data_IF_479850924360
#
_entry.id   IF_479850924360
#
_cell.length_a   1.000
_cell.length_b   1.000
_cell.length_c   1.000
_cell.angle_alpha   90.00
_cell.angle_beta   90.00
_cell.angle_gamma   90.00
#
_symmetry.space_group_name_H-M   'P 1'
#
loop_
_entity.id
_entity.type
_entity.pdbx_description
1 polymer ?
2 non-polymer ?
3 non-polymer ?
4 water ?
#
# COMPACT_ATOMS: atom_id res chain seq x y z
N UNK A 14 -18.90 -7.42 -13.28
CA UNK A 14 -17.84 -8.35 -12.83
C UNK A 14 -17.57 -8.29 -11.29
N UNK A 15 -16.47 -7.65 -10.85
CA UNK A 15 -15.93 -7.90 -9.49
C UNK A 15 -16.74 -7.32 -8.30
N UNK A 16 -16.55 -7.97 -7.15
CA UNK A 16 -17.13 -7.52 -5.89
C UNK A 16 -16.21 -6.59 -5.10
N UNK A 17 -15.38 -5.80 -5.82
CA UNK A 17 -14.46 -4.82 -5.26
C UNK A 17 -13.97 -3.90 -6.40
N UNK A 18 -13.28 -2.83 -6.03
CA UNK A 18 -12.74 -1.80 -6.94
C UNK A 18 -11.26 -1.68 -6.64
N UNK A 19 -10.45 -1.52 -7.68
CA UNK A 19 -9.00 -1.46 -7.54
C UNK A 19 -8.49 -0.27 -8.36
N UNK A 20 -7.78 0.63 -7.69
CA UNK A 20 -7.18 1.81 -8.31
C UNK A 20 -5.67 1.73 -8.09
N UNK A 21 -4.93 2.03 -9.14
CA UNK A 21 -3.53 2.06 -9.15
C UNK A 21 -3.02 3.32 -9.84
N UNK A 22 -1.94 3.84 -9.29
CA UNK A 22 -1.29 5.05 -9.77
C UNK A 22 0.21 4.86 -9.63
N UNK A 23 0.98 5.48 -10.53
CA UNK A 23 2.40 5.16 -10.57
C UNK A 23 3.23 6.29 -11.16
N UNK A 24 4.55 6.20 -10.92
CA UNK A 24 5.50 7.16 -11.47
C UNK A 24 5.86 6.81 -12.91
N UNK A 26 7.94 8.21 -14.72
CA UNK A 26 9.37 8.34 -14.99
C UNK A 26 10.20 7.22 -14.38
N UNK A 27 9.59 6.43 -13.51
CA UNK A 27 10.29 5.32 -12.79
C UNK A 27 10.74 4.27 -13.82
N UNK A 28 11.93 3.73 -13.64
CA UNK A 28 12.38 2.63 -14.51
C UNK A 28 12.35 1.38 -13.67
N UNK A 29 11.30 0.58 -13.87
CA UNK A 29 11.06 -0.58 -13.03
C UNK A 29 12.07 -1.69 -13.28
N UNK A 31 15.23 -0.83 -12.94
CA UNK A 31 16.27 -0.39 -11.98
C UNK A 31 16.33 -1.26 -10.74
N UNK A 32 15.24 -1.97 -10.44
CA UNK A 32 15.12 -2.59 -9.14
C UNK A 32 15.24 -4.11 -9.29
N UNK A 33 15.84 -4.72 -8.28
CA UNK A 33 15.99 -6.18 -8.24
C UNK A 33 15.31 -6.83 -7.04
N UNK A 34 15.33 -6.16 -5.89
CA UNK A 34 14.88 -6.75 -4.63
C UNK A 34 13.81 -5.83 -3.98
N UNK A 35 13.03 -6.44 -3.10
CA UNK A 35 12.03 -5.69 -2.34
C UNK A 35 12.01 -6.18 -0.90
N UNK A 36 11.53 -5.32 0.00
CA UNK A 36 11.23 -5.71 1.32
C UNK A 36 9.82 -5.29 1.59
N UNK A 37 9.01 -6.29 1.91
CA UNK A 37 7.65 -6.07 2.35
C UNK A 37 7.56 -5.91 3.87
N UNK A 38 7.05 -4.75 4.33
CA UNK A 38 6.85 -4.58 5.77
C UNK A 38 5.93 -5.71 6.24
N UNK A 39 6.33 -6.48 7.24
CA UNK A 39 5.73 -7.79 7.47
C UNK A 39 4.53 -7.73 8.42
N UNK A 41 0.42 -5.55 8.56
CA UNK A 41 -0.49 -4.61 7.99
C UNK A 41 -1.00 -3.65 9.06
N UNK A 42 -0.66 -2.37 8.87
CA UNK A 42 -1.10 -1.32 9.74
C UNK A 42 -2.62 -1.16 9.70
N UNK A 43 -3.24 -1.08 10.86
CA UNK A 43 -4.65 -0.75 10.96
C UNK A 43 -4.75 0.75 11.23
N UNK A 44 -5.38 1.45 10.31
CA UNK A 44 -5.76 2.85 10.55
C UNK A 44 -7.07 2.85 11.34
N UNK A 45 -6.97 3.25 12.59
CA UNK A 45 -8.08 3.17 13.52
C UNK A 45 -8.49 4.58 13.99
N UNK A 46 -9.32 4.66 15.02
CA UNK A 46 -9.69 5.98 15.51
C UNK A 46 -8.83 6.36 16.74
N UNK A 47 -7.72 5.66 16.92
CA UNK A 47 -6.76 6.10 17.92
C UNK A 47 -5.34 6.21 17.35
N UNK A 49 -2.23 5.37 18.39
CA UNK A 49 -1.21 4.33 18.55
C UNK A 49 -1.30 3.31 17.40
N UNK A 50 -0.17 3.11 16.68
CA UNK A 50 -0.23 2.10 15.60
C UNK A 50 -0.45 0.66 16.13
N UNK A 51 -1.51 -0.01 15.68
CA UNK A 51 -1.81 -1.46 15.83
C UNK A 51 -1.82 -2.16 14.46
N UNK A 52 -1.66 -3.48 14.44
CA UNK A 52 -1.58 -4.28 13.18
C UNK A 52 -2.55 -5.42 13.15
N UNK A 53 -2.92 -5.85 11.96
CA UNK A 53 -3.78 -7.01 11.78
C UNK A 53 -3.05 -8.26 12.17
N UNK A 54 -3.76 -9.12 12.90
CA UNK A 54 -3.20 -10.40 13.33
C UNK A 54 -3.97 -11.52 12.66
N UNK A 55 -3.32 -12.67 12.54
CA UNK A 55 -4.01 -13.86 12.06
C UNK A 55 -3.71 -14.18 10.62
N UNK A 56 -4.41 -15.22 10.15
CA UNK A 56 -4.16 -15.86 8.86
C UNK A 56 -4.41 -14.94 7.70
N UNK A 57 -5.51 -14.18 7.78
CA UNK A 57 -5.93 -13.32 6.71
C UNK A 57 -4.84 -12.36 6.31
N UNK A 58 -4.24 -11.73 7.31
CA UNK A 58 -3.22 -10.72 7.04
C UNK A 58 -2.00 -11.41 6.45
N UNK A 59 -1.63 -12.55 7.03
CA UNK A 59 -0.53 -13.35 6.48
C UNK A 59 -0.78 -13.68 5.01
N UNK A 60 -2.03 -14.02 4.64
CA UNK A 60 -2.34 -14.39 3.26
C UNK A 60 -2.26 -13.18 2.32
N UNK A 61 -2.66 -12.01 2.80
CA UNK A 61 -2.57 -10.79 2.03
C UNK A 61 -1.09 -10.44 1.76
N UNK A 62 -0.29 -10.43 2.81
CA UNK A 62 1.17 -10.21 2.64
C UNK A 62 1.81 -11.25 1.71
N UNK A 63 1.38 -12.52 1.84
CA UNK A 63 1.90 -13.56 0.92
C UNK A 63 1.54 -13.25 -0.54
N UNK A 64 0.36 -12.66 -0.77
CA UNK A 64 -0.07 -12.29 -2.15
C UNK A 64 0.85 -11.22 -2.74
N UNK A 65 1.25 -10.22 -1.93
CA UNK A 65 2.27 -9.21 -2.37
C UNK A 65 3.56 -9.90 -2.72
N UNK A 66 4.04 -10.75 -1.81
CA UNK A 66 5.28 -11.48 -2.06
C UNK A 66 5.28 -12.28 -3.34
N UNK A 67 4.24 -13.08 -3.54
CA UNK A 67 4.10 -13.89 -4.75
C UNK A 67 4.04 -13.02 -6.02
N UNK A 68 3.26 -11.96 -5.96
CA UNK A 68 3.14 -11.08 -7.11
C UNK A 68 4.45 -10.41 -7.50
N UNK A 70 7.46 -11.50 -6.86
CA UNK A 70 8.33 -12.51 -7.44
C UNK A 70 7.94 -12.81 -8.88
N UNK A 71 6.64 -12.91 -9.16
CA UNK A 71 6.15 -13.15 -10.54
C UNK A 71 6.59 -12.05 -11.54
N UNK A 73 9.50 -10.42 -11.16
CA UNK A 73 10.94 -10.44 -11.27
C UNK A 73 11.72 -9.92 -10.08
N UNK A 74 11.03 -9.60 -8.98
CA UNK A 74 11.69 -9.04 -7.85
C UNK A 74 11.84 -10.07 -6.74
N UNK A 75 13.05 -10.12 -6.19
CA UNK A 75 13.36 -11.04 -5.10
C UNK A 75 13.26 -10.40 -3.73
N UNK A 76 12.83 -11.17 -2.74
CA UNK A 76 12.80 -10.60 -1.38
C UNK A 76 14.21 -10.36 -0.87
N UNK A 77 14.43 -9.18 -0.31
CA UNK A 77 15.73 -8.80 0.24
C UNK A 77 15.91 -9.33 1.66
N UNK A 78 17.16 -9.47 2.08
CA UNK A 78 17.49 -9.89 3.46
C UNK A 78 16.94 -8.92 4.49
N UNK A 79 16.96 -7.63 4.17
CA UNK A 79 16.49 -6.64 5.10
C UNK A 79 16.16 -5.35 4.37
N UNK A 81 17.58 -2.38 4.68
CA UNK A 81 18.74 -1.60 4.29
C UNK A 81 19.28 -2.00 2.92
N UNK A 82 19.23 -3.28 2.61
CA UNK A 82 19.73 -3.79 1.34
C UNK A 82 18.67 -3.83 0.20
N UNK A 83 17.40 -3.54 0.49
CA UNK A 83 16.34 -3.68 -0.52
C UNK A 83 16.29 -2.49 -1.46
N UNK A 84 15.90 -2.70 -2.73
CA UNK A 84 15.73 -1.61 -3.70
C UNK A 84 14.36 -0.93 -3.54
N UNK A 85 13.35 -1.76 -3.28
CA UNK A 85 11.96 -1.32 -3.14
C UNK A 85 11.38 -1.75 -1.79
N UNK A 86 10.58 -0.87 -1.19
CA UNK A 86 9.82 -1.23 0.01
C UNK A 86 8.36 -1.23 -0.28
N UNK A 87 7.59 -2.11 0.38
CA UNK A 87 6.15 -2.06 0.29
C UNK A 87 5.58 -1.97 1.71
N UNK A 88 4.63 -1.03 1.87
CA UNK A 88 3.88 -0.90 3.13
C UNK A 88 2.39 -0.98 2.80
N UNK A 89 1.66 -1.72 3.64
CA UNK A 89 0.23 -2.04 3.44
C UNK A 89 -0.51 -1.55 4.69
N UNK A 90 -1.64 -0.90 4.49
CA UNK A 90 -2.52 -0.45 5.57
C UNK A 90 -3.99 -0.79 5.30
N UNK A 91 -4.67 -1.23 6.35
CA UNK A 91 -6.10 -1.45 6.36
C UNK A 91 -6.82 -0.29 7.08
N UNK A 92 -7.80 0.31 6.41
CA UNK A 92 -8.55 1.41 6.95
C UNK A 92 -9.78 0.86 7.66
N UNK A 93 -9.76 0.95 8.98
CA UNK A 93 -10.88 0.52 9.87
C UNK A 93 -11.70 1.70 10.36
N UNK A 94 -11.12 2.90 10.28
CA UNK A 94 -11.79 4.15 10.69
C UNK A 94 -11.28 5.30 9.83
N UNK A 95 -12.17 6.21 9.49
CA UNK A 95 -11.75 7.46 8.81
C UNK A 95 -11.84 8.70 9.73
N UNK A 96 -11.90 8.46 11.05
CA UNK A 96 -11.96 9.51 12.06
C UNK A 96 -10.92 10.61 11.84
N UNK A 97 -9.68 10.22 11.49
CA UNK A 97 -8.64 11.18 11.26
C UNK A 97 -8.71 11.90 9.90
N UNK A 98 -9.58 11.48 8.98
CA UNK A 98 -9.58 12.05 7.63
C UNK A 98 -10.63 13.12 7.42
N UNK A 99 -11.68 13.14 8.25
CA UNK A 99 -12.74 14.14 8.16
C UNK A 99 -12.17 15.55 8.02
N UNK A 100 -12.59 16.24 6.96
CA UNK A 100 -12.06 17.57 6.61
C UNK A 100 -10.64 17.60 6.05
N UNK A 101 -10.26 16.58 5.27
CA UNK A 101 -8.84 16.32 4.89
C UNK A 101 -8.06 17.36 4.04
N UNK A 102 -8.53 17.67 2.85
CA UNK A 102 -7.75 18.53 1.97
C UNK A 102 -6.48 17.84 1.35
N UNK A 103 -5.55 17.21 2.09
CA UNK A 103 -4.36 16.57 1.38
C UNK A 103 -4.82 15.38 0.52
N UNK A 104 -4.44 15.32 -0.80
CA UNK A 104 -4.84 14.18 -1.60
C UNK A 104 -4.39 12.82 -1.01
N UNK A 105 -3.19 12.83 -0.41
CA UNK A 105 -2.64 11.68 0.36
C UNK A 105 -3.16 11.80 1.79
N UNK A 106 -4.46 11.56 1.96
CA UNK A 106 -5.14 11.86 3.23
C UNK A 106 -4.67 10.94 4.33
N UNK A 107 -4.10 9.79 3.97
CA UNK A 107 -3.67 8.80 4.93
C UNK A 107 -2.55 9.36 5.72
N UNK A 108 -1.82 10.35 5.21
CA UNK A 108 -0.77 11.03 6.00
C UNK A 108 -1.29 11.71 7.21
N UNK A 109 -2.59 12.01 7.24
CA UNK A 109 -3.21 12.64 8.40
C UNK A 109 -3.42 11.70 9.59
N UNK A 110 -3.23 10.39 9.41
CA UNK A 110 -3.34 9.46 10.53
C UNK A 110 -2.04 9.51 11.33
N UNK A 111 -2.11 9.90 12.62
CA UNK A 111 -0.84 10.04 13.42
C UNK A 111 -0.01 8.77 13.45
N UNK A 112 -0.61 7.60 13.39
CA UNK A 112 0.14 6.35 13.40
C UNK A 112 0.61 5.82 12.06
N UNK A 113 0.49 6.61 11.00
CA UNK A 113 0.78 6.10 9.66
C UNK A 113 2.26 5.78 9.55
N UNK A 114 2.61 4.87 8.66
CA UNK A 114 4.01 4.59 8.33
C UNK A 114 4.82 5.85 8.19
N UNK A 115 5.98 5.87 8.85
CA UNK A 115 6.89 6.98 8.69
C UNK A 115 8.00 6.69 7.73
N UNK A 116 8.51 7.74 7.05
CA UNK A 116 9.68 7.44 6.18
C UNK A 116 10.84 6.85 6.92
N UNK A 117 10.99 7.27 8.16
CA UNK A 117 12.13 6.80 8.98
C UNK A 117 12.03 5.31 9.42
N UNK A 118 10.86 4.69 9.23
CA UNK A 118 10.81 3.22 9.33
C UNK A 118 11.81 2.57 8.35
N UNK A 119 11.86 3.14 7.13
CA UNK A 119 12.63 2.58 6.01
C UNK A 119 14.10 2.94 5.98
N UNK A 120 14.45 4.13 6.47
CA UNK A 120 15.83 4.61 6.40
C UNK A 120 15.86 6.11 6.68
N UNK A 121 16.96 6.77 6.38
CA UNK A 121 17.18 8.18 6.79
C UNK A 121 16.51 9.17 5.79
N UNK A 122 15.18 9.22 5.86
CA UNK A 122 14.37 10.17 5.08
C UNK A 122 13.47 10.91 6.05
N UNK A 123 13.19 12.16 5.71
CA UNK A 123 12.39 13.06 6.59
C UNK A 123 10.99 13.40 6.10
N UNK A 124 10.58 12.79 5.01
CA UNK A 124 9.26 13.02 4.45
C UNK A 124 9.04 12.20 3.20
N UNK A 125 7.84 12.35 2.67
CA UNK A 125 7.40 11.64 1.49
C UNK A 125 7.49 12.51 0.25
N UNK A 126 7.65 11.85 -0.90
CA UNK A 126 7.60 12.53 -2.20
C UNK A 126 6.66 11.75 -3.09
N UNK A 127 5.59 12.42 -3.57
CA UNK A 127 4.62 11.83 -4.52
C UNK A 127 4.79 12.41 -5.90
N UNK A 128 5.24 11.57 -6.86
CA UNK A 128 5.52 12.07 -8.21
C UNK A 128 4.35 12.00 -9.16
N UNK A 129 3.18 11.66 -8.61
CA UNK A 129 1.95 11.57 -9.39
C UNK A 129 0.72 11.93 -8.53
N UNK A 130 -0.37 12.27 -9.21
CA UNK A 130 -1.65 12.59 -8.58
C UNK A 130 -2.37 11.31 -8.10
N UNK A 131 -3.07 11.46 -6.98
CA UNK A 131 -4.02 10.44 -6.44
C UNK A 131 -5.34 11.16 -6.13
N UNK A 132 -6.47 10.49 -6.40
CA UNK A 132 -7.78 11.11 -6.23
C UNK A 132 -8.80 10.21 -5.49
N UNK A 133 -8.31 9.40 -4.57
CA UNK A 133 -9.08 8.31 -3.92
C UNK A 133 -10.00 8.91 -2.88
N UNK A 134 -11.21 8.38 -2.75
CA UNK A 134 -12.14 8.79 -1.70
C UNK A 134 -11.99 7.85 -0.50
N UNK A 135 -11.71 8.40 0.66
CA UNK A 135 -11.57 7.54 1.81
C UNK A 135 -12.85 6.72 2.13
N UNK A 136 -12.60 5.50 2.59
CA UNK A 136 -13.63 4.59 3.07
C UNK A 136 -12.98 3.53 3.98
N UNK A 137 -13.75 3.00 4.94
CA UNK A 137 -13.27 1.89 5.74
C UNK A 137 -13.43 0.57 4.96
N UNK A 138 -12.93 -0.51 5.58
CA UNK A 138 -12.83 -1.83 4.94
C UNK A 138 -12.13 -1.72 3.59
N UNK A 139 -11.05 -0.96 3.55
CA UNK A 139 -10.31 -0.66 2.33
C UNK A 139 -8.81 -0.72 2.64
N UNK A 140 -8.00 -0.88 1.60
CA UNK A 140 -6.53 -0.99 1.75
C UNK A 140 -5.82 0.09 0.95
N UNK A 141 -4.79 0.70 1.57
CA UNK A 141 -3.84 1.62 0.87
C UNK A 141 -2.47 0.95 0.95
N UNK A 142 -1.85 0.74 -0.20
CA UNK A 142 -0.56 0.11 -0.34
C UNK A 142 0.32 1.06 -1.11
N UNK A 143 1.52 1.26 -0.63
CA UNK A 143 2.55 2.12 -1.26
C UNK A 143 3.85 1.34 -1.41
N UNK A 145 7.80 2.11 -2.34
CA UNK A 145 8.77 3.19 -2.17
C UNK A 145 10.14 2.81 -2.78
N UNK A 146 10.81 3.84 -3.30
CA UNK A 146 12.16 3.68 -3.87
C UNK A 146 13.23 3.89 -2.79
N UNK A 147 13.70 2.77 -2.23
CA UNK A 147 14.71 2.78 -1.18
C UNK A 147 16.11 3.10 -1.71
N UNK A 149 16.66 5.84 -3.23
CA UNK A 149 16.70 7.32 -3.23
C UNK A 149 17.72 7.84 -2.21
N UNK A 150 18.22 9.04 -2.49
CA UNK A 150 19.23 9.64 -1.60
C UNK A 150 18.66 9.77 -0.18
N UNK A 151 19.47 9.35 0.81
CA UNK A 151 19.19 9.55 2.24
C UNK A 151 20.00 10.68 2.84
N UNK A 152 19.49 11.22 3.95
CA UNK A 152 20.17 12.28 4.65
C UNK A 152 19.17 13.29 5.11
N UNK A 153 19.69 14.32 5.79
CA UNK A 153 18.82 15.32 6.38
C UNK A 153 17.94 15.98 5.32
N UNK A 154 16.65 16.02 5.62
CA UNK A 154 15.66 16.67 4.76
C UNK A 154 15.29 15.89 3.50
N UNK A 157 11.56 10.39 0.75
CA UNK A 157 11.45 9.01 0.25
C UNK A 157 10.34 8.99 -0.83
N UNK A 158 10.72 8.72 -2.07
CA UNK A 158 9.69 8.75 -3.09
C UNK A 158 8.87 7.46 -3.21
N UNK A 159 7.61 7.61 -3.56
CA UNK A 159 6.74 6.51 -3.87
C UNK A 159 6.82 6.27 -5.41
N UNK A 160 6.78 5.00 -5.85
CA UNK A 160 6.75 4.69 -7.27
C UNK A 160 5.41 4.13 -7.72
N UNK A 161 4.63 3.60 -6.78
CA UNK A 161 3.34 2.98 -7.07
C UNK A 161 2.50 2.99 -5.81
N UNK A 162 1.20 3.21 -6.03
CA UNK A 162 0.19 3.19 -4.99
C UNK A 162 -1.02 2.41 -5.49
N UNK A 163 -1.67 1.68 -4.60
CA UNK A 163 -2.96 1.07 -4.89
C UNK A 163 -3.94 1.36 -3.77
N UNK A 164 -5.21 1.38 -4.19
CA UNK A 164 -6.34 1.54 -3.31
C UNK A 164 -7.34 0.44 -3.65
N UNK A 165 -7.55 -0.45 -2.68
CA UNK A 165 -8.52 -1.57 -2.85
C UNK A 165 -9.74 -1.21 -1.99
N UNK A 166 -10.91 -1.13 -2.59
CA UNK A 166 -12.09 -0.57 -1.88
C UNK A 166 -13.37 -1.11 -2.43
N UNK A 167 -14.52 -0.66 -1.93
CA UNK A 167 -15.78 -1.12 -2.51
C UNK A 167 -16.10 -2.60 -2.35
N UNK A 168 -15.56 -3.21 -1.31
CA UNK A 168 -15.74 -4.64 -1.08
C UNK A 168 -17.16 -4.98 -0.66
N UNK A 169 -17.74 -5.98 -1.33
CA UNK A 169 -19.08 -6.45 -0.97
C UNK A 169 -19.06 -7.13 0.40
N UNK A 170 -20.19 -7.03 1.12
CA UNK A 170 -20.22 -7.54 2.51
C UNK A 170 -21.22 -8.68 2.72
N UNK A 171 -21.88 -9.19 1.66
CA UNK A 171 -22.77 -10.39 1.80
C UNK A 171 -21.93 -11.65 1.99
N UNK A 172 -22.51 -12.75 2.49
CA UNK A 172 -21.70 -13.96 2.84
C UNK A 172 -20.91 -14.65 1.70
N UNK A 174 -19.57 -13.20 -0.84
CA UNK A 174 -18.39 -12.34 -1.10
C UNK A 174 -17.36 -12.44 0.05
N UNK A 175 -17.83 -12.38 1.29
CA UNK A 175 -16.95 -12.51 2.45
C UNK A 175 -16.23 -13.87 2.40
N UNK A 176 -16.94 -14.91 1.97
CA UNK A 176 -16.33 -16.26 1.96
C UNK A 176 -15.39 -16.54 0.79
N UNK A 177 -15.34 -15.62 -0.18
CA UNK A 177 -14.29 -15.65 -1.19
C UNK A 177 -13.12 -14.87 -0.58
N UNK A 178 -11.93 -15.06 -1.10
CA UNK A 178 -10.80 -14.41 -0.45
C UNK A 178 -10.65 -13.03 -1.12
N UNK A 179 -11.65 -12.12 -1.00
CA UNK A 179 -11.69 -11.01 -1.97
C UNK A 179 -10.46 -10.08 -1.87
N UNK A 180 -9.93 -9.87 -0.66
CA UNK A 180 -8.71 -9.04 -0.55
C UNK A 180 -7.58 -9.60 -1.45
N UNK A 181 -7.40 -10.93 -1.46
CA UNK A 181 -6.32 -11.52 -2.25
C UNK A 181 -6.58 -11.31 -3.75
N UNK A 182 -7.81 -11.48 -4.15
CA UNK A 182 -8.20 -11.27 -5.55
C UNK A 182 -7.96 -9.80 -5.97
N UNK A 183 -8.24 -8.89 -5.06
CA UNK A 183 -7.97 -7.43 -5.29
C UNK A 183 -6.46 -7.15 -5.39
N UNK A 184 -5.64 -7.74 -4.50
CA UNK A 184 -4.19 -7.62 -4.61
C UNK A 184 -3.73 -8.11 -5.98
N UNK A 185 -4.16 -9.31 -6.39
CA UNK A 185 -3.79 -9.87 -7.69
C UNK A 185 -4.18 -8.94 -8.81
N UNK A 186 -5.38 -8.35 -8.68
CA UNK A 186 -5.85 -7.43 -9.73
C UNK A 186 -5.02 -6.16 -9.85
N UNK A 187 -4.55 -5.66 -8.71
CA UNK A 187 -3.72 -4.44 -8.70
C UNK A 187 -2.44 -4.66 -9.48
N UNK A 188 -1.89 -5.87 -9.43
CA UNK A 188 -0.73 -6.18 -10.28
C UNK A 188 -1.08 -6.41 -11.74
N UNK A 189 -2.20 -7.10 -12.00
CA UNK A 189 -2.65 -7.33 -13.37
C UNK A 189 -2.81 -6.03 -14.17
N UNK A 190 -3.37 -5.01 -13.54
CA UNK A 190 -3.55 -3.70 -14.19
C UNK A 190 -2.31 -2.79 -14.07
N UNK A 191 -1.16 -3.33 -13.66
CA UNK A 191 0.14 -2.62 -13.59
C UNK A 191 1.22 -3.35 -14.46
N UNK A 192 0.99 -3.42 -15.78
CA UNK A 192 1.85 -4.22 -16.67
C UNK A 192 3.32 -3.72 -16.74
N UNK A 193 3.51 -2.45 -16.40
CA UNK A 193 4.84 -1.81 -16.34
C UNK A 193 5.67 -2.22 -15.13
N UNK A 194 5.04 -2.79 -14.10
CA UNK A 194 5.70 -3.04 -12.83
C UNK A 194 6.46 -4.37 -12.89
N UNK A 195 7.61 -4.34 -13.54
CA UNK A 195 8.35 -5.59 -13.79
C UNK A 195 9.77 -5.15 -14.19
N UNK A 196 10.73 -6.00 -13.87
CA UNK A 196 12.10 -5.83 -14.42
C UNK A 196 12.40 -6.78 -15.56
#
# INVERSE_FOLDING_TARGET
GASCEXDPDXGXLDDNYLVYTNYDXQANFXDFSTFYLADXILVISDSXEPEYLEGEGAEQILAAYTENXEAXGYQPAADXESADLGIQVSYIASTYYFTGYTQPEWWWGYPGYWGPSYWGNWGGWYYPYAVTYSYSTNSFITEXVNLXADEGEGXXLPVVWTSYLTGFETGSXAINRTLAIEAVNQSFTQSPYLTNX
#
